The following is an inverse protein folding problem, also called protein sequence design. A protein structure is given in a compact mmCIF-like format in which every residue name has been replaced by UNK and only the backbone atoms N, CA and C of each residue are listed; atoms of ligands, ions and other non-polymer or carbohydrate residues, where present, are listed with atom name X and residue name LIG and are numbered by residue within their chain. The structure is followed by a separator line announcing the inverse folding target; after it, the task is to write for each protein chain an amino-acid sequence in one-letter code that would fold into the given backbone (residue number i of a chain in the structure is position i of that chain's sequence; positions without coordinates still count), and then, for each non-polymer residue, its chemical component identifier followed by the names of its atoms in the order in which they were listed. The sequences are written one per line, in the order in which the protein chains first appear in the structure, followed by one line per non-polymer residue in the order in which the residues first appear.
data_IF_315315628305
#
_entry.id   IF_315315628305
#
_cell.length_a   1.000
_cell.length_b   1.000
_cell.length_c   1.000
_cell.angle_alpha   90.00
_cell.angle_beta   90.00
_cell.angle_gamma   90.00
#
_symmetry.space_group_name_H-M   'P 1'
#
loop_
_entity.id
_entity.type
_entity.pdbx_description
1 polymer ?
#
# COMPACT_ATOMS: atom_id res chain seq x y z
N UNK A 1 19.79 50.52 -49.67
CA UNK A 1 19.73 48.86 -48.86
C UNK A 1 20.95 49.01 -47.86
N UNK A 2 20.00 48.64 -46.77
CA UNK A 2 20.55 47.83 -45.31
C UNK A 2 18.94 48.06 -44.20
N UNK A 3 18.88 46.49 -44.85
CA UNK A 3 17.77 46.36 -43.68
C UNK A 3 17.86 45.41 -42.72
N UNK A 4 17.85 46.42 -41.47
CA UNK A 4 18.37 45.43 -40.24
C UNK A 4 16.90 44.24 -39.64
N UNK A 5 17.71 43.11 -39.35
CA UNK A 5 16.49 42.09 -39.28
C UNK A 5 16.98 42.19 -37.78
N UNK A 6 15.68 42.46 -37.02
CA UNK A 6 15.61 41.96 -35.46
C UNK A 6 15.21 41.09 -35.56
N UNK A 7 16.01 39.96 -34.88
CA UNK A 7 15.85 38.46 -34.21
C UNK A 7 15.10 38.54 -32.94
N UNK A 8 13.81 38.18 -33.67
CA UNK A 8 12.85 37.94 -31.67
C UNK A 8 13.36 36.64 -31.15
N UNK A 9 13.78 36.43 -30.60
CA UNK A 9 14.31 35.16 -29.72
C UNK A 9 13.11 34.89 -28.51
N UNK A 10 11.86 33.81 -29.11
CA UNK A 10 10.63 33.87 -28.22
C UNK A 10 11.38 32.44 -27.49
N UNK A 11 12.17 32.85 -26.02
CA UNK A 11 12.10 31.91 -24.94
C UNK A 11 10.98 30.84 -24.61
N UNK A 12 10.63 29.96 -25.16
CA UNK A 12 9.49 29.38 -24.69
C UNK A 12 9.90 28.22 -23.18
N UNK A 13 9.35 29.18 -22.33
CA UNK A 13 9.72 28.73 -20.79
C UNK A 13 8.87 27.30 -20.51
N UNK A 14 9.08 26.64 -20.43
CA UNK A 14 7.97 25.48 -20.31
C UNK A 14 7.44 25.45 -18.92
N UNK A 15 6.17 25.62 -18.99
CA UNK A 15 5.54 25.49 -17.66
C UNK A 15 5.55 24.20 -17.20
N UNK A 16 6.24 23.76 -16.63
CA UNK A 16 6.05 22.01 -15.94
C UNK A 16 5.14 22.27 -15.23
N UNK A 17 4.05 22.20 -15.67
CA UNK A 17 2.95 21.57 -14.77
C UNK A 17 2.75 20.76 -13.84
N UNK A 18 3.30 21.11 -12.67
CA UNK A 18 3.96 20.57 -11.09
C UNK A 18 2.78 19.79 -11.28
N UNK A 19 2.30 18.12 -11.71
CA UNK A 19 1.15 18.25 -11.92
C UNK A 19 0.83 17.28 -9.88
N UNK A 20 -0.18 18.12 -9.06
CA UNK A 20 -0.86 17.38 -7.65
C UNK A 20 0.01 16.03 -7.47
N UNK A 21 0.87 15.56 -6.77
CA UNK A 21 1.37 13.99 -6.62
C UNK A 21 0.70 13.34 -5.85
N UNK A 22 0.19 12.77 -6.63
CA UNK A 22 -1.45 11.65 -5.79
C UNK A 22 -0.78 11.27 -4.98
N UNK A 23 -0.71 11.20 -3.63
CA UNK A 23 -0.87 10.74 -2.31
C UNK A 23 -1.92 9.40 -2.31
N UNK A 24 -0.94 8.28 -1.94
CA UNK A 24 -1.53 6.50 -1.41
C UNK A 24 -1.63 6.65 -0.32
N UNK A 25 -2.56 5.51 0.30
CA UNK A 25 -3.02 5.12 1.36
C UNK A 25 -2.73 3.37 1.73
N UNK A 26 -1.68 3.13 2.50
CA UNK A 26 -1.43 1.20 2.33
C UNK A 26 -2.62 1.14 3.70
N UNK A 27 -3.22 0.12 3.40
CA UNK A 27 -3.95 -0.54 4.75
C UNK A 27 -3.19 -2.24 4.27
N UNK A 28 -3.04 -2.69 5.79
CA UNK A 28 -2.65 -4.27 5.60
C UNK A 28 -3.60 -4.90 7.13
N UNK A 29 -3.92 -5.49 6.79
CA UNK A 29 -5.42 -6.13 7.57
C UNK A 29 -5.25 -7.89 7.56
N UNK A 30 -4.53 -7.87 9.32
CA UNK A 30 -5.11 -9.38 9.66
C UNK A 30 -6.39 -9.54 10.32
N UNK A 31 -6.96 -10.41 9.48
CA UNK A 31 -8.70 -11.43 9.88
C UNK A 31 -8.36 -12.01 11.06
N UNK A 32 -7.16 -12.50 11.52
CA UNK A 32 -6.88 -13.21 12.67
C UNK A 32 -7.35 -14.77 12.40
N UNK A 33 -8.07 -15.46 11.18
CA UNK A 33 -8.15 -16.11 10.53
C UNK A 33 -6.97 -16.81 9.47
N UNK A 34 -6.01 -16.39 9.35
CA UNK A 34 -4.57 -16.54 8.95
C UNK A 34 -4.97 -16.20 7.03
N UNK A 35 -5.35 -14.98 6.69
CA UNK A 35 -6.00 -14.21 5.47
C UNK A 35 -5.28 -12.77 5.83
N UNK A 36 -4.73 -12.25 5.29
CA UNK A 36 -4.21 -10.82 5.32
C UNK A 36 -4.63 -9.85 3.80
N UNK A 37 -5.11 -8.95 4.20
CA UNK A 37 -5.27 -7.83 3.51
C UNK A 37 -4.62 -6.76 2.58
N UNK A 38 -4.33 -6.65 1.65
CA UNK A 38 -3.18 -5.34 1.27
C UNK A 38 -4.25 -4.68 0.78
N UNK A 39 -4.63 -3.57 1.05
CA UNK A 39 -5.37 -2.45 0.16
C UNK A 39 -4.56 -1.39 -0.24
N UNK A 40 -4.55 -0.88 -1.22
CA UNK A 40 -4.16 0.60 -1.55
C UNK A 40 -4.85 1.40 -1.99
N UNK A 41 -5.35 2.79 -1.87
CA UNK A 41 -6.00 3.31 -2.40
C UNK A 41 -5.41 5.29 -2.44
N UNK A 42 -5.80 5.46 -3.91
CA UNK A 42 -5.65 7.31 -3.96
C UNK A 42 -7.16 7.57 -4.83
N UNK A 43 -6.99 8.94 -4.57
CA UNK A 43 -8.08 9.71 -5.68
C UNK A 43 -8.76 8.81 -6.31
N UNK A 44 -9.69 8.19 -6.52
CA UNK A 44 -10.37 7.63 -7.45
C UNK A 44 -9.67 6.47 -7.94
N UNK A 45 -8.81 5.99 -7.18
CA UNK A 45 -8.41 4.88 -7.53
C UNK A 45 -7.70 3.42 -6.40
N UNK A 46 -8.02 2.21 -6.47
CA UNK A 46 -8.04 1.02 -5.75
C UNK A 46 -7.23 -0.11 -6.18
N UNK A 47 -6.45 -0.76 -5.51
CA UNK A 47 -6.08 -2.27 -6.08
C UNK A 47 -5.92 -2.42 -4.63
N UNK A 48 -6.24 -3.64 -4.61
CA UNK A 48 -6.25 -4.90 -3.47
C UNK A 48 -6.24 -6.18 -3.39
N UNK A 49 -5.55 -6.87 -2.98
CA UNK A 49 -5.22 -8.44 -2.77
C UNK A 49 -5.72 -9.01 -1.14
N UNK A 50 -6.15 -10.68 -1.37
CA UNK A 50 -5.83 -11.27 -0.25
C UNK A 50 -4.75 -11.98 -0.46
N UNK A 51 -4.02 -12.30 0.58
CA UNK A 51 -3.19 -13.56 0.73
C UNK A 51 -3.65 -14.71 1.95
N UNK A 52 -3.61 -15.52 1.20
CA UNK A 52 -3.93 -17.10 2.72
C UNK A 52 -2.86 -17.95 2.86
N UNK A 53 -2.61 -17.85 4.21
CA UNK A 53 -1.07 -18.86 4.37
C UNK A 53 0.10 -17.92 3.35
N UNK A 54 0.61 -19.36 3.59
CA UNK A 54 2.51 -18.92 2.77
C UNK A 54 2.45 -18.92 0.86
N UNK A 55 0.82 -18.74 0.41
CA UNK A 55 1.16 -18.61 -0.88
C UNK A 55 0.21 -18.82 -2.00
N UNK A 56 -0.86 -18.79 -0.68
CA UNK A 56 -2.56 -18.16 -1.98
C UNK A 56 -2.85 -16.73 -2.15
N UNK A 57 -2.54 -15.95 -3.01
CA UNK A 57 -2.30 -14.68 -3.85
C UNK A 57 -3.55 -14.34 -4.61
N UNK A 58 -4.64 -13.64 -4.40
CA UNK A 58 -5.77 -13.78 -5.29
C UNK A 58 -5.73 -11.73 -4.67
N UNK A 59 -6.06 -11.09 -6.39
CA UNK A 59 -6.75 -9.87 -6.17
C UNK A 59 -8.44 -9.89 -6.20
N UNK A 60 -8.57 -8.77 -5.26
CA UNK A 60 -9.61 -8.97 -4.74
C UNK A 60 -10.51 -7.56 -5.42
N UNK A 61 -11.43 -8.43 -6.68
CA UNK A 61 -12.03 -7.70 -7.64
C UNK A 61 -12.97 -6.29 -7.06
N UNK A 62 -13.45 -6.14 -5.94
CA UNK A 62 -14.05 -5.12 -5.45
C UNK A 62 -12.76 -4.31 -4.13
N UNK A 63 -11.86 -3.92 -4.74
CA UNK A 63 -10.84 -3.16 -4.43
C UNK A 63 -11.37 -1.80 -3.31
N UNK A 64 -11.75 -1.16 -4.09
CA UNK A 64 -12.90 0.44 -3.90
C UNK A 64 -13.74 -0.10 -2.55
N UNK A 65 -14.81 -1.25 -2.52
CA UNK A 65 -15.63 -1.87 -1.44
C UNK A 65 -14.20 -1.69 -0.43
N UNK A 66 -13.27 -3.30 -0.77
CA UNK A 66 -12.45 -3.24 0.39
C UNK A 66 -12.21 -2.27 1.01
N UNK A 67 -11.43 -1.09 0.46
CA UNK A 67 -11.01 0.11 0.95
C UNK A 67 -11.38 0.62 1.72
N UNK A 68 -13.39 0.93 1.71
CA UNK A 68 -14.31 1.11 2.31
C UNK A 68 -14.38 0.72 3.32
N UNK A 69 -14.54 -0.47 3.81
CA UNK A 69 -14.46 -1.02 4.71
C UNK A 69 -13.61 -1.12 5.49
N UNK A 70 -12.00 -1.16 4.82
CA UNK A 70 -10.89 -0.89 5.75
C UNK A 70 -10.96 0.34 7.10
N UNK A 71 -11.52 1.45 5.89
CA UNK A 71 -11.48 2.56 6.55
C UNK A 71 -12.79 2.85 7.58
N UNK A 72 -13.92 2.22 6.93
CA UNK A 72 -14.99 2.47 8.21
C UNK A 72 -14.65 1.48 9.40
N UNK A 73 -13.89 0.63 9.22
CA UNK A 73 -13.17 -0.17 10.92
C UNK A 73 -11.91 0.70 11.22
N UNK A 74 -11.06 1.77 10.64
CA UNK A 74 -10.40 2.49 11.25
C UNK A 74 -11.17 3.55 12.01
N UNK A 75 -12.18 4.01 11.54
CA UNK A 75 -12.91 4.73 12.10
C UNK A 75 -13.22 4.75 13.35
N UNK A 76 -13.56 3.19 13.98
CA UNK A 76 -14.20 2.81 14.75
C UNK A 76 -13.79 1.92 16.09
N UNK A 77 -12.26 2.14 15.94
CA UNK A 77 -11.10 1.90 16.40
C UNK A 77 -11.55 0.43 17.21
N UNK A 78 -12.11 -0.70 16.72
CA UNK A 78 -12.64 -1.83 16.61
C UNK A 78 -11.36 -2.85 16.59
N UNK A 79 -10.21 -2.26 16.00
CA UNK A 79 -9.28 -3.26 15.97
C UNK A 79 -8.04 -2.85 16.95
N UNK A 80 -6.66 -3.58 16.71
CA UNK A 80 -5.91 -2.86 16.97
C UNK A 80 -5.39 -1.85 15.84
N UNK A 81 -5.43 -1.05 15.61
CA UNK A 81 -5.13 0.18 14.77
C UNK A 81 -4.02 0.71 14.96
N UNK A 82 -2.99 0.24 13.73
CA UNK A 82 -1.46 1.04 14.29
C UNK A 82 -1.60 1.72 12.77
N UNK A 83 -1.06 3.30 13.10
CA UNK A 83 -1.39 4.33 12.04
C UNK A 83 0.38 4.57 12.08
N UNK A 84 0.55 4.48 10.85
CA UNK A 84 2.19 5.00 10.79
C UNK A 84 2.31 6.59 9.67
N UNK A 85 2.71 7.51 10.37
CA UNK A 85 2.63 8.26 9.76
C UNK A 85 4.41 8.55 9.15
N UNK A 86 4.04 8.95 7.49
CA UNK A 86 5.25 8.59 6.91
C UNK A 86 6.55 10.14 7.05
N UNK A 87 7.86 9.52 7.51
CA UNK A 87 8.88 9.80 6.54
C UNK A 87 9.95 9.14 6.97
N UNK A 88 10.30 8.24 5.97
CA UNK A 88 11.37 7.13 6.13
C UNK A 88 10.98 5.77 6.72
N UNK A 89 9.55 5.56 6.86
CA UNK A 89 8.95 3.91 7.24
C UNK A 89 9.63 3.22 6.70
N UNK A 90 9.70 2.34 7.18
CA UNK A 90 10.20 0.95 6.29
C UNK A 90 9.28 -0.14 7.14
N UNK A 91 8.38 -0.39 6.40
CA UNK A 91 7.60 -1.52 6.95
C UNK A 91 8.06 -2.90 6.52
N UNK A 92 8.59 -3.82 7.04
CA UNK A 92 9.50 -4.93 6.53
C UNK A 92 8.10 -5.57 6.65
N UNK A 93 7.42 -5.82 5.59
CA UNK A 93 6.41 -6.98 5.53
C UNK A 93 7.22 -8.62 5.37
N UNK A 94 6.93 -9.12 6.42
CA UNK A 94 8.01 -10.19 6.84
C UNK A 94 7.64 -11.18 5.96
N UNK A 95 8.49 -11.72 5.73
CA UNK A 95 8.26 -13.22 4.38
C UNK A 95 7.31 -13.96 5.15
N UNK A 96 6.16 -14.55 4.54
CA UNK A 96 5.39 -15.94 4.92
C UNK A 96 5.99 -16.87 5.69
N UNK A 97 5.90 -16.83 6.84
CA UNK A 97 6.24 -17.96 8.11
C UNK A 97 7.46 -17.70 8.85
N UNK A 98 7.77 -17.68 10.01
CA UNK A 98 8.19 -18.86 11.21
C UNK A 98 7.29 -18.95 12.37
N UNK A 99 6.11 -19.49 12.16
CA UNK A 99 5.64 -20.46 13.23
C UNK A 99 6.39 -21.92 13.04
N UNK A 100 7.66 -22.16 12.89
CA UNK A 100 8.40 -23.57 13.18
C UNK A 100 9.27 -23.42 13.62
N UNK A 101 9.06 -22.85 15.07
CA UNK A 101 9.75 -23.24 16.25
C UNK A 101 9.43 -22.29 17.48
N UNK A 102 8.42 -22.88 17.16
CA UNK A 102 7.67 -22.70 19.33
C UNK A 102 7.76 -23.60 19.88
N UNK A 103 8.78 -24.08 20.31
CA UNK A 103 9.22 -24.99 20.92
C UNK A 103 10.10 -24.96 21.88
N UNK A 104 8.85 -24.78 23.25
CA UNK A 104 9.49 -24.16 24.66
C UNK A 104 9.17 -22.61 24.37
N UNK A 105 7.72 -22.35 25.13
CA UNK A 105 7.55 -21.52 25.86
C UNK A 105 5.65 -21.55 27.47
N UNK A 106 6.24 -21.75 28.38
CA UNK A 106 5.45 -22.44 29.44
C UNK A 106 3.79 -21.70 29.37
N UNK A 107 2.92 -22.66 29.35
CA UNK A 107 1.61 -22.95 29.45
C UNK A 107 0.95 -21.45 30.76
N UNK A 108 1.41 -20.48 30.55
CA UNK A 108 0.73 -19.67 31.35
C UNK A 108 0.20 -17.78 30.31
N UNK A 109 -0.67 -18.13 29.44
CA UNK A 109 -1.23 -16.76 28.57
C UNK A 109 -2.24 -17.10 27.53
N UNK A 110 -2.68 -18.41 27.20
CA UNK A 110 -3.16 -18.86 26.23
C UNK A 110 -4.99 -18.18 26.23
N UNK A 111 -5.22 -17.02 26.67
CA UNK A 111 -6.36 -16.67 25.91
C UNK A 111 -5.59 -15.63 24.75
N UNK A 112 -5.03 -15.87 23.55
CA UNK A 112 -4.55 -14.99 22.88
C UNK A 112 -6.34 -15.05 21.78
N UNK A 113 -7.16 -14.23 21.84
CA UNK A 113 -8.35 -14.27 21.32
C UNK A 113 -7.70 -14.20 19.64
N UNK A 114 -8.78 -14.44 18.17
CA UNK A 114 -8.37 -14.12 17.20
C UNK A 114 -7.93 -12.87 17.14
N UNK A 115 -7.22 -12.26 17.10
CA UNK A 115 -6.72 -10.19 17.63
C UNK A 115 -6.65 -10.24 15.92
N UNK A 116 -7.68 -9.35 15.53
CA UNK A 116 -7.65 -8.75 14.14
C UNK A 116 -6.61 -7.59 14.50
N UNK A 117 -5.62 -6.90 13.41
CA UNK A 117 -4.79 -6.09 13.75
C UNK A 117 -5.17 -5.17 11.91
N UNK A 118 -5.13 -3.87 12.30
CA UNK A 118 -5.00 -3.00 10.96
C UNK A 118 -4.15 -2.44 10.96
N UNK A 119 -3.38 -1.89 9.90
CA UNK A 119 -1.87 -1.25 9.97
C UNK A 119 -2.34 -0.43 9.08
N UNK A 120 -2.31 1.05 9.07
CA UNK A 120 -2.24 1.93 8.28
C UNK A 120 -1.00 2.85 8.04
N UNK A 121 -0.62 2.90 6.55
CA UNK A 121 0.24 3.84 6.42
C UNK A 121 -0.13 4.86 5.08
N UNK A 122 -0.37 6.31 5.83
CA UNK A 122 -1.08 7.02 4.72
C UNK A 122 -0.15 8.29 4.41
N UNK A 123 -0.29 8.84 2.95
CA UNK A 123 0.04 9.90 2.40
C UNK A 123 1.30 9.51 1.87
N UNK A 124 1.63 8.03 1.20
CA UNK A 124 2.71 7.73 0.80
C UNK A 124 3.33 8.31 -0.63
N UNK A 125 4.04 8.96 -1.54
CA UNK A 125 4.19 9.42 -2.63
C UNK A 125 3.96 8.07 -3.86
N UNK A 126 4.08 8.41 -4.84
CA UNK A 126 4.02 7.77 -5.99
C UNK A 126 5.08 6.81 -6.20
N UNK A 127 5.85 7.40 -5.34
CA UNK A 127 7.77 6.38 -5.41
C UNK A 127 7.88 5.51 -4.59
N UNK A 128 7.51 5.90 -3.02
CA UNK A 128 7.15 4.91 -1.86
C UNK A 128 5.98 3.96 -2.33
N UNK A 129 4.60 4.35 -2.82
CA UNK A 129 3.89 3.14 -3.35
C UNK A 129 4.54 1.92 -4.02
N UNK A 130 4.96 2.55 -5.05
CA UNK A 130 5.36 1.85 -6.16
C UNK A 130 6.23 1.08 -5.71
N UNK A 131 7.45 1.16 -4.51
CA UNK A 131 8.09 0.51 -4.03
C UNK A 131 7.86 -0.64 -2.82
N UNK A 132 6.93 -0.31 -2.01
CA UNK A 132 6.37 -0.81 -1.69
C UNK A 132 5.93 -2.09 -2.04
N UNK A 133 5.02 -1.90 -3.27
CA UNK A 133 4.65 -2.81 -4.45
C UNK A 133 5.46 -3.60 -4.52
N UNK A 134 6.40 -3.32 -4.80
CA UNK A 134 7.99 -4.18 -5.31
C UNK A 134 8.64 -4.93 -4.52
N UNK A 135 8.28 -4.59 -3.22
CA UNK A 135 8.84 -6.02 -2.23
C UNK A 135 8.06 -6.67 -1.01
N UNK A 136 6.55 -6.11 -2.06
CA UNK A 136 5.76 -7.16 -1.35
C UNK A 136 5.60 -8.57 -1.89
N UNK A 137 6.74 -9.24 -0.12
CA UNK A 137 6.94 -10.67 -0.87
C UNK A 137 5.69 -11.77 -1.10
N UNK A 138 5.15 -11.36 0.38
CA UNK A 138 3.73 -11.74 0.26
C UNK A 138 2.52 -12.33 -1.27
N UNK A 139 3.56 -11.28 -2.36
CA UNK A 139 2.74 -11.40 -3.79
C UNK A 139 3.72 -11.91 -4.84
N UNK A 140 3.00 -12.51 -5.82
CA UNK A 140 3.85 -12.66 -6.98
C UNK A 140 4.07 -11.44 -7.95
N UNK A 141 5.16 -11.52 -8.41
CA UNK A 141 5.38 -10.67 -9.28
C UNK A 141 4.33 -9.92 -10.32
N UNK A 142 3.56 -10.54 -10.81
CA UNK A 142 2.42 -10.32 -12.00
C UNK A 142 1.38 -9.44 -11.27
N UNK A 143 0.84 -10.22 -9.59
CA UNK A 143 -0.02 -9.51 -9.23
C UNK A 143 0.39 -7.86 -8.71
N UNK A 144 1.79 -7.55 -7.75
CA UNK A 144 2.46 -6.55 -7.81
C UNK A 144 2.46 -5.81 -9.03
N UNK A 145 2.74 -6.20 -9.82
CA UNK A 145 3.14 -4.85 -11.76
C UNK A 145 1.41 -4.79 -12.08
N UNK A 146 0.49 -5.66 -11.70
CA UNK A 146 -0.86 -5.35 -12.29
C UNK A 146 -1.62 -4.73 -11.13
N UNK A 147 -1.04 -4.39 -9.40
CA UNK A 147 -2.39 -3.71 -8.58
C UNK A 147 -1.29 -2.28 -9.00
N UNK A 148 0.41 -2.03 -9.27
CA UNK A 148 0.99 -1.26 -9.79
C UNK A 148 0.06 -0.15 -10.87
N UNK A 149 -0.58 -0.87 -11.51
CA UNK A 149 -0.67 -0.38 -13.46
C UNK A 149 -2.20 0.13 -12.67
N UNK A 150 -2.82 -1.00 -12.03
CA UNK A 150 -4.44 -0.38 -11.40
C UNK A 150 -4.35 0.78 -10.81
N UNK A 151 -3.74 1.06 -9.77
CA UNK A 151 -3.57 2.63 -9.12
C UNK A 151 -2.60 3.87 -10.05
N UNK A 152 -2.10 3.42 -11.36
CA UNK A 152 -1.13 4.38 -12.02
C UNK A 152 -0.11 4.50 -11.61
N UNK A 153 0.59 4.25 -10.90
CA UNK A 153 1.76 4.44 -10.80
C UNK A 153 2.96 3.89 -12.18
#
# INVERSE_FOLDING_TARGET
MRWALAALVVMIAGVAVAQPSRRYDLYIFDTGDGREIYAVAAAGRASALEVRGCGDVSLIAEAAEMVHELRVRRARDDDNVIIVHGRNSRTELGPCGADEDSENLDEEAQREDDATSLVVIENMSPSQTRNTLRTLDAAPVAIRERMIADLGL
#
